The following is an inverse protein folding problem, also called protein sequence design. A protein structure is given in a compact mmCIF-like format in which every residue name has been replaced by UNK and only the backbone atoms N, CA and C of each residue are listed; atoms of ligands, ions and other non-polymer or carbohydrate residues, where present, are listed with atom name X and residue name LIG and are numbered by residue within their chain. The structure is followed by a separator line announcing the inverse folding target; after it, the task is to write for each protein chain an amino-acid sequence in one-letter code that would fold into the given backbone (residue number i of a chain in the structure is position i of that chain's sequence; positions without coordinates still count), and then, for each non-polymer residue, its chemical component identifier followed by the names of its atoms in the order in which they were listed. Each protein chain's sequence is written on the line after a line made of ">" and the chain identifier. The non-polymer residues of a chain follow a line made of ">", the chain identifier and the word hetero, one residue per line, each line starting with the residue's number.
data_IF_874645133466
#
_entry.id   IF_874645133466
#
_cell.length_a   1.000
_cell.length_b   1.000
_cell.length_c   1.000
_cell.angle_alpha   90.00
_cell.angle_beta   90.00
_cell.angle_gamma   90.00
#
_symmetry.space_group_name_H-M   'P 1'
#
loop_
_entity.id
_entity.type
_entity.pdbx_description
1 polymer ?
#
# COMPACT_ATOMS: atom_id res chain seq x y z
N UNK A 1 -23.84 -18.34 47.05
CA UNK A 1 -22.40 -17.91 47.48
C UNK A 1 -21.17 -18.82 46.54
N UNK A 2 -20.88 -18.21 45.34
CA UNK A 2 -19.92 -19.47 44.85
C UNK A 2 -18.66 -19.61 45.01
N UNK A 3 -18.19 -20.46 45.48
CA UNK A 3 -16.92 -20.63 46.10
C UNK A 3 -16.32 -20.86 44.59
N UNK A 4 -15.00 -20.20 44.29
CA UNK A 4 -14.19 -19.84 42.80
C UNK A 4 -12.78 -20.92 43.59
N UNK A 5 -12.43 -22.38 42.97
CA UNK A 5 -11.41 -22.89 43.52
C UNK A 5 -10.07 -21.71 42.86
N UNK A 6 -9.23 -22.27 44.16
CA UNK A 6 -7.51 -21.69 43.93
C UNK A 6 -7.03 -21.70 42.41
N UNK A 7 -7.52 -22.97 41.92
CA UNK A 7 -6.98 -23.38 40.46
C UNK A 7 -7.92 -22.54 39.60
N UNK A 8 -8.79 -21.88 39.49
CA UNK A 8 -9.41 -20.76 38.73
C UNK A 8 -9.01 -19.60 38.84
N UNK A 9 -8.62 -19.19 39.70
CA UNK A 9 -7.99 -17.77 40.26
C UNK A 9 -6.19 -17.96 39.69
N UNK A 10 -5.68 -18.65 40.22
CA UNK A 10 -4.46 -18.61 39.06
C UNK A 10 -3.98 -18.55 37.68
N UNK A 11 -5.37 -19.33 37.56
CA UNK A 11 -5.32 -19.14 35.36
C UNK A 11 -6.25 -17.86 35.09
N UNK A 12 -6.66 -17.17 36.01
CA UNK A 12 -7.29 -15.99 35.63
C UNK A 12 -5.65 -14.67 35.83
N UNK A 13 -4.93 -15.09 36.56
CA UNK A 13 -3.84 -14.63 37.16
C UNK A 13 -3.00 -14.32 35.84
N UNK A 14 -2.59 -15.51 35.93
CA UNK A 14 -1.76 -15.96 34.40
C UNK A 14 -2.02 -15.82 33.01
N UNK A 15 -3.13 -15.60 32.80
CA UNK A 15 -4.53 -14.60 31.49
C UNK A 15 -4.20 -13.36 31.59
N UNK A 16 -4.47 -12.55 32.50
CA UNK A 16 -4.07 -11.09 33.19
C UNK A 16 -2.43 -11.07 32.94
N UNK A 17 -1.92 -11.95 33.51
CA UNK A 17 0.06 -11.27 33.65
C UNK A 17 0.15 -11.69 31.54
N UNK A 18 -0.23 -12.29 30.73
CA UNK A 18 -0.49 -12.55 29.68
C UNK A 18 -0.73 -11.82 29.08
N UNK A 19 -2.04 -10.87 29.34
CA UNK A 19 -2.91 -9.75 28.75
C UNK A 19 -1.91 -8.58 28.81
N UNK A 20 -1.71 -8.49 29.87
CA UNK A 20 -0.80 -7.10 30.60
C UNK A 20 0.86 -6.83 29.77
N UNK A 21 1.40 -8.36 29.60
CA UNK A 21 2.96 -8.62 28.94
C UNK A 21 2.65 -8.66 27.25
N UNK A 22 0.99 -8.53 26.62
CA UNK A 22 1.35 -8.60 25.33
C UNK A 22 0.58 -7.19 24.71
N UNK A 23 0.62 -6.30 26.29
CA UNK A 23 1.08 -4.65 25.75
C UNK A 23 2.12 -4.84 24.35
N UNK A 24 1.91 -3.81 23.20
CA UNK A 24 3.47 -4.26 22.73
C UNK A 24 3.99 -3.60 23.20
N UNK A 25 5.28 -4.44 23.44
CA UNK A 25 6.42 -3.69 23.86
C UNK A 25 6.95 -2.52 23.18
N UNK A 26 6.09 -1.83 22.72
CA UNK A 26 6.60 -0.37 22.34
C UNK A 26 7.90 0.26 23.79
N UNK A 27 8.72 -0.74 24.11
CA UNK A 27 9.78 -0.34 24.70
C UNK A 27 9.92 1.75 24.10
N UNK A 28 9.96 2.49 24.96
CA UNK A 28 9.90 3.70 24.09
C UNK A 28 11.05 3.96 23.99
N UNK A 29 11.84 3.65 22.28
CA UNK A 29 12.80 4.09 21.99
C UNK A 29 13.13 5.58 22.14
N UNK A 30 13.99 5.88 23.49
CA UNK A 30 14.59 6.92 23.90
C UNK A 30 15.08 7.80 22.54
N UNK A 31 14.28 8.64 21.75
CA UNK A 31 14.98 9.00 20.76
C UNK A 31 15.52 10.65 21.20
N UNK A 32 16.83 10.72 20.80
CA UNK A 32 17.74 11.86 21.69
C UNK A 32 17.20 13.48 21.75
N UNK A 33 16.73 13.71 20.80
CA UNK A 33 16.58 15.51 19.80
C UNK A 33 15.79 15.01 18.81
N UNK A 34 14.70 16.10 18.61
CA UNK A 34 14.00 16.44 17.49
C UNK A 34 15.09 16.72 16.34
N UNK A 35 14.25 16.32 15.14
CA UNK A 35 15.27 16.27 13.74
C UNK A 35 15.42 18.10 14.01
N UNK A 36 16.39 18.50 13.59
CA UNK A 36 16.70 19.90 13.23
C UNK A 36 16.78 19.86 11.79
N UNK A 37 16.62 21.23 10.92
CA UNK A 37 17.08 22.00 9.63
C UNK A 37 18.74 20.87 9.47
N UNK A 38 19.25 21.20 10.16
CA UNK A 38 20.91 20.95 9.75
C UNK A 38 20.65 19.16 9.94
N UNK A 39 20.21 18.01 10.62
CA UNK A 39 20.11 16.86 10.18
C UNK A 39 19.27 16.74 8.60
N UNK A 40 17.91 17.42 8.36
CA UNK A 40 17.65 17.12 7.14
C UNK A 40 18.39 17.35 6.21
N UNK A 41 19.86 18.08 6.35
CA UNK A 41 20.64 18.46 5.00
C UNK A 41 21.29 17.17 4.70
N UNK A 42 21.84 16.74 6.33
CA UNK A 42 22.69 15.38 6.14
C UNK A 42 21.95 14.37 6.01
N UNK A 43 20.32 14.33 6.22
CA UNK A 43 19.37 12.91 5.99
C UNK A 43 19.49 13.33 4.16
N UNK A 44 19.37 14.13 3.35
CA UNK A 44 19.39 14.16 2.00
C UNK A 44 20.97 13.73 1.58
N UNK A 45 21.71 14.65 2.12
CA UNK A 45 23.20 13.76 1.66
C UNK A 45 23.51 12.32 1.50
N UNK A 46 22.59 11.51 2.36
CA UNK A 46 22.62 10.19 2.61
C UNK A 46 21.39 9.10 1.89
N UNK A 47 20.90 10.07 1.73
CA UNK A 47 19.14 9.58 0.80
C UNK A 47 19.07 9.73 -0.34
N UNK A 48 20.01 10.79 -1.45
CA UNK A 48 19.81 11.26 -2.51
C UNK A 48 20.50 10.05 -3.15
N UNK A 49 21.89 10.08 -3.04
CA UNK A 49 22.63 8.80 -3.87
C UNK A 49 22.41 7.47 -3.30
N UNK A 50 21.28 7.13 -2.41
CA UNK A 50 20.46 6.34 -1.71
C UNK A 50 19.49 6.04 -3.02
N UNK A 51 18.83 6.86 -3.47
CA UNK A 51 17.66 6.95 -4.31
C UNK A 51 18.30 7.37 -5.55
N UNK A 52 19.23 7.00 -5.85
CA UNK A 52 19.65 7.29 -7.25
C UNK A 52 20.14 5.73 -7.57
N UNK A 53 20.76 5.06 -6.32
CA UNK A 53 21.61 4.09 -6.90
C UNK A 53 20.21 2.96 -6.44
N UNK A 54 19.04 3.18 -5.98
CA UNK A 54 17.97 2.45 -6.32
C UNK A 54 17.65 2.48 -7.35
N UNK A 55 16.82 3.52 -8.38
CA UNK A 55 16.44 3.78 -9.26
C UNK A 55 17.37 3.15 -10.15
N UNK A 56 18.83 3.10 -10.22
CA UNK A 56 19.67 2.40 -11.30
C UNK A 56 19.99 0.78 -11.10
N UNK A 57 19.63 0.55 -9.92
CA UNK A 57 20.23 -0.77 -9.71
C UNK A 57 19.00 -2.00 -10.57
N UNK A 58 19.41 -2.96 -11.20
CA UNK A 58 19.27 -3.87 -11.83
C UNK A 58 18.10 -4.33 -11.51
N UNK A 59 17.23 -5.09 -11.72
CA UNK A 59 16.20 -5.95 -11.72
C UNK A 59 14.58 -5.06 -11.45
N UNK A 60 13.88 -5.59 -10.75
CA UNK A 60 12.80 -4.74 -9.86
C UNK A 60 12.03 -5.01 -8.82
N UNK A 61 13.14 -5.41 -7.61
CA UNK A 61 13.03 -5.19 -6.24
C UNK A 61 12.04 -4.15 -5.85
N UNK A 62 11.01 -4.68 -4.59
CA UNK A 62 10.43 -3.45 -4.23
C UNK A 62 11.59 -2.62 -3.11
N UNK A 63 11.51 -1.32 -2.50
CA UNK A 63 11.89 -0.65 -1.86
C UNK A 63 12.17 -1.29 -0.88
N UNK A 64 13.58 -1.32 0.22
CA UNK A 64 13.47 -1.58 1.54
C UNK A 64 13.30 -0.20 2.45
N UNK A 65 13.12 -0.35 3.38
CA UNK A 65 13.22 0.79 4.36
C UNK A 65 14.61 1.29 4.52
N UNK A 66 15.55 2.71 4.60
CA UNK A 66 17.11 3.12 4.72
C UNK A 66 16.42 2.33 5.99
N UNK A 67 18.50 2.05 6.66
CA UNK A 67 18.64 2.37 7.78
C UNK A 67 18.90 3.82 8.87
N UNK A 68 19.42 5.39 7.39
CA UNK A 68 19.28 6.11 7.78
C UNK A 68 17.73 6.82 8.56
N UNK A 69 16.82 5.91 8.42
CA UNK A 69 15.46 6.43 8.78
C UNK A 69 15.12 6.13 9.96
N UNK A 70 15.43 4.76 10.89
CA UNK A 70 15.63 3.86 11.82
C UNK A 70 14.87 5.09 13.09
N UNK A 71 15.63 6.12 13.26
CA UNK A 71 16.07 6.61 14.45
C UNK A 71 15.57 8.41 14.30
N UNK A 72 14.73 8.50 12.96
CA UNK A 72 14.59 9.82 12.75
C UNK A 72 12.97 10.17 13.30
N UNK A 73 12.90 11.21 14.15
CA UNK A 73 11.51 11.42 14.64
C UNK A 73 11.49 12.65 14.62
N UNK A 74 9.97 13.08 13.46
CA UNK A 74 9.65 14.19 13.29
C UNK A 74 8.54 14.96 14.08
N UNK A 75 8.75 16.27 14.43
CA UNK A 75 8.06 17.27 15.64
C UNK A 75 7.28 18.26 14.67
N UNK A 76 6.07 18.66 14.86
CA UNK A 76 5.65 20.17 14.39
C UNK A 76 6.61 20.88 13.83
N UNK A 77 7.65 21.43 14.17
CA UNK A 77 8.54 22.40 13.88
C UNK A 77 9.29 21.43 12.67
N UNK A 78 9.43 20.09 12.48
CA UNK A 78 10.05 19.95 10.98
C UNK A 78 9.03 20.04 9.90
N UNK A 79 8.22 20.55 10.26
CA UNK A 79 7.30 20.60 8.73
C UNK A 79 7.33 20.95 7.81
N UNK A 80 8.01 22.18 7.99
CA UNK A 80 8.78 23.36 7.08
C UNK A 80 10.09 22.61 6.09
N UNK A 81 10.65 21.98 6.84
CA UNK A 81 11.97 21.09 6.51
C UNK A 81 11.30 20.01 5.40
N UNK A 82 10.84 19.51 5.88
CA UNK A 82 10.34 18.11 5.35
C UNK A 82 9.39 18.35 4.10
N UNK A 83 8.75 19.01 4.60
CA UNK A 83 7.88 20.02 3.01
C UNK A 83 9.30 20.45 1.75
N UNK A 84 10.29 20.93 2.52
CA UNK A 84 10.84 21.21 1.30
C UNK A 84 11.76 19.80 0.84
N UNK A 85 11.99 19.16 2.02
CA UNK A 85 12.49 17.90 1.51
C UNK A 85 12.17 16.57 0.48
N UNK A 86 10.73 16.58 0.67
CA UNK A 86 9.92 16.54 0.05
C UNK A 86 9.47 16.94 -1.42
N UNK A 87 9.76 17.96 -1.72
CA UNK A 87 9.98 19.00 -2.83
C UNK A 87 11.36 18.53 -3.35
N UNK A 88 11.73 18.55 -3.06
CA UNK A 88 13.53 18.35 -3.61
C UNK A 88 13.33 17.65 -5.04
N UNK A 89 14.02 18.23 -6.19
CA UNK A 89 13.57 17.84 -7.98
C UNK A 89 14.93 16.62 -7.95
N UNK A 90 14.89 15.52 -8.48
CA UNK A 90 15.57 14.62 -8.82
C UNK A 90 15.57 14.72 -10.59
N UNK A 91 16.61 14.13 -11.07
CA UNK A 91 16.87 13.69 -12.36
C UNK A 91 15.43 12.91 -12.96
N UNK A 92 15.86 11.33 -11.81
CA UNK A 92 14.91 10.33 -12.34
C UNK A 92 13.85 10.38 -11.31
N UNK A 93 12.60 10.28 -11.71
CA UNK A 93 11.27 9.90 -11.36
C UNK A 93 11.56 8.74 -9.80
N UNK A 94 11.69 7.88 -10.81
CA UNK A 94 11.33 7.06 -9.80
C UNK A 94 12.88 6.99 -8.12
N UNK A 95 14.08 7.90 -8.47
CA UNK A 95 14.18 8.06 -7.48
C UNK A 95 13.75 9.24 -6.38
N UNK A 96 12.75 10.02 -7.11
CA UNK A 96 12.14 11.03 -6.21
C UNK A 96 10.85 10.30 -5.58
N UNK A 97 10.72 9.51 -5.86
CA UNK A 97 9.66 8.28 -5.24
C UNK A 97 10.22 7.65 -4.03
N UNK A 98 11.31 7.39 -4.35
CA UNK A 98 12.15 6.53 -3.20
C UNK A 98 12.33 7.56 -2.51
N UNK A 99 13.03 8.35 -2.86
CA UNK A 99 13.53 9.91 -1.17
C UNK A 99 12.05 9.78 -0.70
N UNK A 100 10.93 10.23 -1.32
CA UNK A 100 9.49 10.26 -0.72
C UNK A 100 9.60 9.41 0.06
N UNK A 101 9.18 8.44 -0.50
CA UNK A 101 8.85 7.13 0.38
C UNK A 101 9.57 6.73 1.65
N UNK A 102 11.02 7.11 1.60
CA UNK A 102 12.19 7.29 3.08
C UNK A 102 11.52 8.33 3.80
N UNK A 103 11.05 9.50 3.46
CA UNK A 103 11.22 10.69 4.48
C UNK A 103 9.78 10.57 5.18
N UNK A 104 9.10 9.78 4.72
CA UNK A 104 7.72 10.00 4.59
C UNK A 104 7.93 8.10 6.10
N UNK A 105 8.35 7.60 6.11
CA UNK A 105 8.64 6.53 7.08
C UNK A 105 8.01 6.66 8.33
N UNK A 106 9.40 7.92 8.69
CA UNK A 106 8.85 8.51 10.55
C UNK A 106 7.45 8.76 10.93
N UNK A 107 6.55 9.11 9.77
CA UNK A 107 5.45 10.13 10.19
C UNK A 107 4.61 8.88 11.16
N UNK A 108 4.24 7.88 10.48
CA UNK A 108 3.19 7.25 11.29
C UNK A 108 3.39 6.97 12.97
N UNK A 109 4.46 7.45 13.36
CA UNK A 109 4.63 7.65 14.48
C UNK A 109 4.32 9.45 15.26
N UNK A 110 4.25 10.00 14.41
CA UNK A 110 4.29 11.54 14.44
C UNK A 110 3.10 12.19 15.31
N UNK A 111 3.01 12.86 15.88
CA UNK A 111 1.49 13.57 15.91
C UNK A 111 0.58 13.95 14.95
N UNK A 112 -0.85 13.85 15.28
CA UNK A 112 -1.59 14.12 14.17
C UNK A 112 -1.19 15.68 13.98
N UNK A 113 -1.19 16.67 14.69
CA UNK A 113 -0.80 18.12 14.34
C UNK A 113 0.04 18.20 13.17
N UNK A 114 1.38 17.53 13.15
CA UNK A 114 2.03 17.52 11.65
C UNK A 114 1.90 17.14 10.24
N UNK A 115 1.03 15.52 10.84
CA UNK A 115 0.20 15.43 9.69
C UNK A 115 -1.03 16.19 8.92
N UNK A 116 -1.31 16.86 9.95
CA UNK A 116 -2.27 18.27 9.41
C UNK A 116 -2.00 19.29 8.63
N UNK A 117 -0.71 19.64 8.97
CA UNK A 117 0.28 20.51 8.20
C UNK A 117 1.12 19.81 6.95
N UNK A 118 1.27 18.86 7.16
CA UNK A 118 2.08 17.81 5.50
C UNK A 118 0.25 17.49 4.87
N UNK A 119 -0.68 17.56 5.30
CA UNK A 119 -2.11 16.91 4.36
C UNK A 119 -2.08 17.42 2.73
N UNK A 120 -1.72 18.49 2.33
CA UNK A 120 -1.51 19.19 0.83
C UNK A 120 -0.55 18.28 0.15
N UNK A 121 0.60 18.13 0.88
CA UNK A 121 1.67 17.51 0.41
C UNK A 121 1.83 16.00 0.03
N UNK A 122 0.81 15.31 1.32
CA UNK A 122 0.84 13.84 1.35
C UNK A 122 -0.38 13.96 0.72
N UNK A 123 -1.33 14.20 0.18
CA UNK A 123 -2.86 14.31 -0.88
C UNK A 123 -2.19 14.30 -2.14
N UNK A 124 -1.27 15.39 -2.85
CA UNK A 124 -0.63 15.42 -3.76
C UNK A 124 0.25 14.05 -4.04
N UNK A 125 0.91 13.87 -2.79
CA UNK A 125 1.63 12.55 -3.22
C UNK A 125 1.04 11.23 -3.78
N UNK A 126 -0.36 11.22 -3.14
CA UNK A 126 -1.33 10.03 -3.25
C UNK A 126 -1.63 10.17 -5.07
N UNK A 127 -1.70 11.22 -5.63
CA UNK A 127 -2.83 11.53 -6.57
C UNK A 127 -1.43 11.28 -7.79
N UNK A 128 0.09 11.17 -7.03
CA UNK A 128 0.96 11.15 -8.32
C UNK A 128 1.27 9.58 -8.07
N UNK A 129 1.17 8.59 -7.25
CA UNK A 129 0.92 7.47 -7.23
C UNK A 129 0.62 6.55 -8.10
N UNK A 130 0.34 6.44 -9.31
CA UNK A 130 -0.05 5.81 -10.84
C UNK A 130 1.10 4.65 -11.03
N UNK A 131 0.14 3.98 -11.77
CA UNK A 131 0.45 2.26 -11.74
C UNK A 131 0.25 2.47 -13.58
N UNK A 132 1.65 1.86 -14.06
CA UNK A 132 1.85 1.58 -15.34
C UNK A 132 1.43 0.38 -15.70
N UNK A 133 0.89 0.37 -16.72
CA UNK A 133 0.57 -1.07 -17.65
C UNK A 133 1.74 -1.53 -18.11
N UNK A 134 1.80 -3.26 -18.35
CA UNK A 134 3.30 -3.93 -18.95
C UNK A 134 3.14 -3.30 -20.54
N UNK A 135 3.97 -2.99 -21.13
CA UNK A 135 4.21 -2.85 -22.64
C UNK A 135 3.66 -4.39 -23.73
N UNK A 136 3.25 -3.52 -24.52
CA UNK A 136 2.73 -4.85 -25.52
C UNK A 136 3.84 -4.50 -26.71
N UNK A 137 4.65 -5.79 -26.88
CA UNK A 137 5.19 -5.89 -27.71
C UNK A 137 5.47 -6.01 -29.39
N UNK A 138 5.96 -5.45 -29.91
CA UNK A 138 5.51 -6.02 -31.26
C UNK A 138 5.69 -7.44 -32.05
N UNK A 139 4.40 -7.60 -32.59
CA UNK A 139 4.58 -9.07 -33.01
C UNK A 139 5.91 -9.59 -33.25
N UNK A 140 6.74 -9.15 -34.71
CA UNK A 140 8.00 -9.07 -35.04
C UNK A 140 8.70 -9.41 -33.94
N UNK A 141 9.08 -8.48 -33.01
CA UNK A 141 10.02 -8.67 -31.75
C UNK A 141 9.40 -9.90 -30.94
N UNK A 142 7.76 -10.39 -30.88
CA UNK A 142 7.70 -11.61 -30.36
C UNK A 142 8.26 -12.65 -30.98
N UNK A 143 7.56 -12.91 -32.80
CA UNK A 143 8.44 -13.75 -33.41
C UNK A 143 9.89 -14.27 -33.38
N UNK A 144 10.43 -13.27 -33.27
CA UNK A 144 12.34 -13.23 -32.89
C UNK A 144 12.54 -14.43 -31.57
N UNK A 145 11.93 -13.73 -30.65
CA UNK A 145 12.03 -13.97 -29.30
C UNK A 145 11.30 -16.02 -29.32
N UNK A 146 10.60 -16.27 -29.88
CA UNK A 146 10.27 -17.89 -30.60
C UNK A 146 11.05 -18.67 -30.81
N UNK A 147 11.25 -19.55 -30.70
CA UNK A 147 12.29 -20.60 -30.98
C UNK A 147 12.05 -21.35 -32.11
N UNK A 148 12.79 -21.53 -33.08
CA UNK A 148 12.45 -21.25 -34.95
C UNK A 148 12.12 -22.95 -34.97
N UNK A 149 10.84 -23.34 -35.38
CA UNK A 149 10.45 -24.31 -36.23
C UNK A 149 11.26 -25.11 -37.03
N UNK A 150 12.16 -24.87 -37.56
CA UNK A 150 13.01 -25.05 -38.54
C UNK A 150 14.35 -25.13 -38.40
N UNK A 151 15.26 -26.49 -38.27
CA UNK A 151 16.63 -26.34 -37.96
C UNK A 151 17.33 -25.59 -38.94
N UNK A 152 18.36 -24.46 -38.36
CA UNK A 152 18.79 -23.30 -39.60
C UNK A 152 20.21 -24.02 -39.41
N UNK A 153 21.20 -24.06 -40.33
CA UNK A 153 22.15 -23.86 -40.37
C UNK A 153 22.99 -23.19 -39.57
N UNK A 154 24.22 -23.81 -38.68
CA UNK A 154 24.95 -22.87 -37.65
C UNK A 154 25.14 -21.41 -37.41
N UNK A 155 25.84 -20.99 -38.53
CA UNK A 155 26.18 -19.92 -38.38
C UNK A 155 25.12 -18.92 -38.60
N UNK A 156 23.88 -18.59 -39.04
CA UNK A 156 22.84 -18.11 -39.34
C UNK A 156 21.84 -18.51 -37.98
N UNK A 157 22.04 -19.47 -37.16
CA UNK A 157 21.45 -19.98 -36.04
C UNK A 157 22.10 -19.33 -35.08
N UNK A 158 23.32 -18.92 -34.73
CA UNK A 158 24.00 -17.80 -34.20
C UNK A 158 23.75 -16.81 -34.00
N UNK A 159 23.28 -16.22 -35.63
CA UNK A 159 23.22 -14.76 -35.49
C UNK A 159 21.79 -14.14 -34.81
N UNK A 160 20.83 -15.07 -35.30
CA UNK A 160 19.82 -15.47 -34.60
C UNK A 160 19.76 -15.06 -32.97
N UNK A 161 20.03 -16.39 -32.88
CA UNK A 161 20.60 -16.51 -31.09
C UNK A 161 21.14 -15.51 -30.38
N UNK A 162 21.58 -14.25 -31.14
CA UNK A 162 22.96 -13.33 -31.06
C UNK A 162 21.53 -11.90 -30.27
N UNK A 163 20.86 -12.07 -31.75
CA UNK A 163 19.72 -11.26 -32.37
C UNK A 163 18.85 -11.30 -30.66
N UNK A 164 18.31 -12.55 -30.58
CA UNK A 164 17.24 -12.87 -29.69
C UNK A 164 17.11 -12.71 -28.05
N UNK A 165 18.80 -12.87 -27.94
CA UNK A 165 19.41 -12.24 -26.56
C UNK A 165 19.25 -10.88 -26.57
N UNK A 166 19.46 -10.18 -27.67
CA UNK A 166 19.48 -8.63 -27.51
C UNK A 166 18.49 -8.15 -27.02
N UNK A 167 17.55 -8.74 -27.69
CA UNK A 167 16.07 -8.34 -28.08
C UNK A 167 14.90 -9.05 -26.32
N UNK A 168 15.70 -10.21 -26.06
CA UNK A 168 15.28 -10.54 -24.77
C UNK A 168 15.65 -9.55 -23.85
N UNK A 169 16.74 -9.28 -23.92
CA UNK A 169 17.69 -8.45 -22.70
C UNK A 169 16.76 -6.84 -22.55
N UNK A 170 16.63 -6.20 -23.56
CA UNK A 170 15.82 -5.54 -23.86
C UNK A 170 14.37 -5.16 -23.28
N UNK A 171 13.85 -6.38 -23.86
CA UNK A 171 12.33 -6.84 -23.53
C UNK A 171 12.36 -7.05 -21.92
N UNK A 172 13.41 -7.73 -20.90
CA UNK A 172 13.45 -7.71 -20.00
C UNK A 172 13.56 -6.56 -18.97
N UNK A 173 14.50 -5.40 -19.56
CA UNK A 173 15.09 -4.10 -18.97
C UNK A 173 13.63 -3.66 -18.94
N UNK A 174 13.21 -3.50 -20.13
CA UNK A 174 11.77 -2.25 -20.04
C UNK A 174 10.80 -2.71 -19.23
N UNK A 175 9.93 -4.22 -19.40
CA UNK A 175 9.50 -4.45 -18.29
C UNK A 175 9.68 -4.82 -16.90
N UNK A 176 10.97 -4.78 -16.35
CA UNK A 176 11.31 -5.09 -14.52
C UNK A 176 11.19 -2.99 -14.65
N UNK A 177 11.70 -2.32 -15.67
CA UNK A 177 11.44 -0.46 -15.18
C UNK A 177 10.66 -0.42 -14.88
N UNK A 178 8.74 -0.89 -15.55
CA UNK A 178 7.84 -0.68 -14.90
C UNK A 178 7.26 -1.41 -13.71
N UNK A 179 7.55 -3.01 -13.71
CA UNK A 179 7.19 -3.46 -12.48
C UNK A 179 8.06 -2.98 -11.03
N UNK A 180 9.41 -2.79 -11.15
CA UNK A 180 10.12 -1.35 -10.16
C UNK A 180 9.20 -0.41 -9.98
N UNK A 181 8.76 0.60 -11.14
CA UNK A 181 8.10 1.86 -10.65
C UNK A 181 6.80 1.47 -10.08
N UNK A 182 6.42 0.78 -10.23
CA UNK A 182 4.59 0.35 -9.85
C UNK A 182 5.02 -0.18 -8.46
N UNK A 183 5.95 -1.37 -8.00
CA UNK A 183 6.32 -1.90 -6.27
C UNK A 183 6.89 -0.32 -5.79
N UNK A 184 7.35 0.79 -6.37
CA UNK A 184 7.63 1.82 -5.67
C UNK A 184 6.60 3.17 -5.05
N UNK A 185 5.69 2.96 -6.33
CA UNK A 185 4.48 3.51 -6.00
C UNK A 185 3.23 3.16 -4.97
N UNK A 186 3.42 1.23 -5.05
CA UNK A 186 3.04 0.76 -4.13
C UNK A 186 3.10 0.72 -2.79
N UNK A 187 4.57 0.95 -2.70
CA UNK A 187 5.28 0.88 -1.10
C UNK A 187 4.75 2.38 -0.57
N UNK A 188 4.86 3.20 -1.44
CA UNK A 188 4.60 4.95 -1.41
C UNK A 188 2.82 4.66 -0.27
N UNK A 189 2.09 4.54 -1.63
CA UNK A 189 0.89 4.96 -1.62
C UNK A 189 0.27 3.89 -0.21
N UNK A 190 0.80 2.83 0.15
CA UNK A 190 -0.22 2.32 1.74
C UNK A 190 0.96 2.95 2.50
N UNK A 191 1.72 3.35 2.76
CA UNK A 191 2.30 4.39 3.38
C UNK A 191 0.86 5.52 3.73
N UNK A 192 1.23 6.29 2.48
CA UNK A 192 -0.24 7.70 2.24
C UNK A 192 -1.55 7.14 2.93
N UNK A 193 -1.96 6.05 2.42
CA UNK A 193 -3.03 5.53 3.00
C UNK A 193 -3.52 5.81 4.73
N UNK A 194 -2.58 4.59 5.26
CA UNK A 194 -2.55 4.98 6.40
C UNK A 194 -2.09 5.67 7.20
N UNK A 195 -1.47 6.89 6.94
CA UNK A 195 -1.10 8.59 6.94
C UNK A 195 -2.78 9.33 7.18
N UNK A 196 -3.28 9.11 5.38
CA UNK A 196 -4.12 9.85 5.25
C UNK A 196 -5.38 9.38 6.35
N UNK A 197 -5.75 8.43 6.80
CA UNK A 197 -6.52 7.56 7.43
C UNK A 197 -6.26 8.39 8.80
N UNK A 198 -5.07 7.77 9.43
CA UNK A 198 -4.73 8.27 10.88
C UNK A 198 -5.07 9.51 11.19
N UNK A 199 -5.33 10.46 10.32
CA UNK A 199 -5.23 11.85 9.99
C UNK A 199 -7.00 12.53 10.90
N UNK A 200 -7.67 11.67 10.93
CA UNK A 200 -9.36 12.07 11.13
C UNK A 200 -9.81 13.15 10.37
N UNK A 201 -9.11 13.68 9.18
CA UNK A 201 -9.77 15.15 8.97
C UNK A 201 -10.67 14.57 7.47
N UNK A 202 -10.95 15.25 6.95
CA UNK A 202 -12.53 15.38 6.41
C UNK A 202 -12.18 15.43 4.56
N UNK A 203 -10.67 16.17 4.01
CA UNK A 203 -10.38 16.07 2.94
C UNK A 203 -9.26 15.03 2.86
N UNK A 204 -8.48 14.72 4.03
CA UNK A 204 -7.89 13.41 3.66
C UNK A 204 -8.77 12.17 3.77
N UNK A 205 -9.88 12.10 4.05
CA UNK A 205 -10.97 11.00 4.36
C UNK A 205 -11.39 10.95 2.41
N UNK A 206 -11.62 12.27 1.80
CA UNK A 206 -12.38 12.30 0.68
C UNK A 206 -11.35 11.80 -0.16
N UNK A 207 -9.89 11.73 -0.02
CA UNK A 207 -8.87 11.77 -1.29
C UNK A 207 -8.63 10.30 -1.19
N UNK A 208 -8.80 10.07 0.35
CA UNK A 208 -8.75 8.22 0.44
C UNK A 208 -10.25 7.50 -0.25
N UNK A 209 -11.20 7.72 -0.19
CA UNK A 209 -12.23 7.58 -0.71
C UNK A 209 -12.31 7.24 -2.28
N UNK A 210 -11.82 9.01 -2.50
CA UNK A 210 -12.03 8.90 -4.30
C UNK A 210 -11.24 8.00 -4.89
N UNK A 211 -9.86 7.69 -4.06
CA UNK A 211 -8.82 6.87 -4.80
C UNK A 211 -9.49 5.41 -4.44
N UNK A 212 -10.06 4.97 -3.70
CA UNK A 212 -10.80 3.87 -3.61
C UNK A 212 -11.82 3.31 -4.52
N UNK A 213 -12.65 4.19 -5.12
CA UNK A 213 -13.37 4.24 -5.92
C UNK A 213 -12.77 4.29 -7.38
N UNK A 214 -11.72 4.46 -7.63
CA UNK A 214 -10.80 4.87 -8.71
C UNK A 214 -9.97 3.10 -9.07
N UNK A 215 -9.67 2.56 -7.99
CA UNK A 215 -9.35 1.38 -7.96
C UNK A 215 -10.10 0.36 -7.79
N UNK A 216 -10.83 0.48 -7.46
CA UNK A 216 -12.45 -0.30 -7.93
C UNK A 216 -12.75 -0.40 -9.07
N UNK A 217 -13.10 0.57 -9.90
CA UNK A 217 -13.23 1.02 -11.41
C UNK A 217 -12.53 0.57 -12.12
N UNK A 218 -10.74 0.81 -11.58
CA UNK A 218 -9.91 0.50 -13.05
C UNK A 218 -9.79 -1.31 -12.20
N UNK A 219 -10.55 -1.85 -11.45
CA UNK A 219 -10.31 -3.22 -11.15
C UNK A 219 -8.36 -3.82 -10.51
N UNK A 220 -8.39 -2.63 -9.76
CA UNK A 220 -6.88 -3.01 -9.30
C UNK A 220 -6.94 -3.33 -7.53
N UNK A 221 -6.43 -4.51 -7.41
CA UNK A 221 -6.48 -5.19 -6.30
C UNK A 221 -5.79 -4.29 -5.02
N UNK A 222 -5.10 -2.93 -5.24
CA UNK A 222 -4.54 -1.85 -4.12
C UNK A 222 -6.09 -1.66 -3.57
N UNK A 223 -6.76 -1.65 -3.85
CA UNK A 223 -8.19 -1.32 -3.29
C UNK A 223 -8.13 -2.02 -1.89
N UNK A 224 -7.72 -3.36 -1.24
CA UNK A 224 -7.07 -4.05 -0.32
C UNK A 224 -6.42 -2.79 0.21
N UNK A 225 -5.53 -2.61 0.52
CA UNK A 225 -4.89 -1.36 1.06
C UNK A 225 -5.74 -0.50 1.83
N UNK A 226 -6.26 0.16 0.88
CA UNK A 226 -7.29 1.08 1.35
C UNK A 226 -8.52 0.51 2.21
N UNK A 227 -8.97 -0.64 1.86
CA UNK A 227 -9.87 -1.17 3.36
C UNK A 227 -8.94 -1.64 4.54
N UNK A 228 -7.90 -1.94 4.02
CA UNK A 228 -6.94 -2.16 5.25
C UNK A 228 -6.83 -1.08 6.34
N UNK A 229 -6.31 -0.28 5.91
CA UNK A 229 -5.67 1.16 6.18
C UNK A 229 -7.17 1.73 6.79
N UNK A 230 -8.23 1.75 6.39
CA UNK A 230 -9.23 1.73 7.13
C UNK A 230 -9.89 0.94 8.12
N UNK A 231 -10.01 -0.37 8.46
CA UNK A 231 -10.06 -1.74 9.08
C UNK A 231 -9.27 -1.17 10.24
N UNK A 232 -7.95 -0.88 9.89
CA UNK A 232 -7.02 -0.92 11.54
C UNK A 232 -7.42 0.54 11.95
N UNK A 233 -7.67 1.70 11.51
CA UNK A 233 -8.17 2.88 12.72
C UNK A 233 -9.55 2.69 12.85
N UNK A 234 -10.71 1.72 12.05
CA UNK A 234 -11.82 1.39 12.33
C UNK A 234 -12.34 1.66 14.10
N UNK A 235 -11.79 1.57 14.59
CA UNK A 235 -12.35 1.35 16.09
C UNK A 235 -11.73 2.50 16.86
N UNK A 236 -10.96 3.29 16.35
CA UNK A 236 -10.60 4.53 16.64
C UNK A 236 -11.02 6.14 16.13
N UNK A 237 -11.69 5.78 15.03
CA UNK A 237 -11.96 6.85 14.15
C UNK A 237 -13.49 7.32 14.87
N UNK A 238 -13.20 8.95 14.93
CA UNK A 238 -14.00 9.78 15.06
C UNK A 238 -15.50 9.62 14.55
N UNK A 239 -16.69 9.65 15.17
CA UNK A 239 -17.98 9.25 14.65
C UNK A 239 -18.18 9.81 13.22
N UNK A 240 -18.18 10.95 12.69
CA UNK A 240 -18.61 11.93 11.57
C UNK A 240 -17.26 11.04 10.28
N UNK A 241 -16.34 10.69 11.25
CA UNK A 241 -14.86 10.20 9.80
C UNK A 241 -15.38 8.81 9.37
N UNK A 242 -15.98 7.99 10.64
CA UNK A 242 -16.03 6.78 10.64
C UNK A 242 -17.67 6.60 9.67
N UNK A 243 -18.52 7.73 9.76
CA UNK A 243 -20.03 7.70 9.13
C UNK A 243 -19.35 7.72 7.32
N UNK A 244 -18.18 9.05 7.14
CA UNK A 244 -18.13 9.34 6.22
C UNK A 244 -17.75 7.73 5.23
N UNK A 245 -16.79 7.13 5.58
CA UNK A 245 -16.71 5.32 4.76
C UNK A 245 -17.14 4.98 5.08
N UNK A 246 -18.54 4.59 6.08
CA UNK A 246 -19.61 3.93 6.28
C UNK A 246 -20.21 3.83 5.04
N UNK A 247 -20.26 5.25 4.75
CA UNK A 247 -21.87 5.59 4.07
C UNK A 247 -21.39 5.15 2.29
N UNK A 248 -20.07 5.78 2.21
CA UNK A 248 -19.38 5.93 0.62
C UNK A 248 -18.79 4.11 0.50
N UNK A 249 -18.07 3.74 1.48
CA UNK A 249 -17.92 2.15 1.08
C UNK A 249 -19.07 1.25 1.05
N UNK A 250 -20.42 1.49 1.36
CA UNK A 250 -21.29 0.74 1.21
C UNK A 250 -21.64 0.73 0.06
N UNK A 251 -21.73 2.06 -0.29
CA UNK A 251 -22.19 2.76 -1.95
C UNK A 251 -21.67 1.71 -2.68
N UNK A 252 -20.61 1.89 -2.76
CA UNK A 252 -19.14 1.20 -3.43
C UNK A 252 -19.74 -0.28 -3.72
N UNK A 253 -19.87 -0.85 -2.31
CA UNK A 253 -20.22 -2.15 -2.35
C UNK A 253 -21.12 -2.58 -3.01
N UNK A 254 -22.78 -1.68 -3.04
CA UNK A 254 -23.92 -2.22 -4.02
C UNK A 254 -23.74 -2.41 -5.48
N UNK A 255 -22.89 -1.13 -5.25
CA UNK A 255 -22.78 -0.94 -6.97
C UNK A 255 -21.46 -2.20 -7.44
N UNK A 256 -20.53 -2.07 -7.12
CA UNK A 256 -19.99 -3.61 -7.43
C UNK A 256 -20.07 -5.06 -6.48
N UNK A 257 -21.36 -5.03 -8.02
CA UNK A 257 -22.03 -6.91 -7.79
C UNK A 257 -20.88 -7.68 -8.34
N UNK A 258 -20.74 -8.92 -7.46
CA UNK A 258 -20.14 -10.16 -7.78
C UNK A 258 -19.01 -10.47 -7.85
N UNK A 259 -18.12 -10.92 -8.19
CA UNK A 259 -17.02 -11.77 -8.24
C UNK A 259 -15.72 -10.73 -9.60
N UNK A 260 -15.48 -10.36 -9.72
CA UNK A 260 -14.46 -9.74 -10.56
C UNK A 260 -13.10 -9.91 -11.08
N UNK A 261 -12.22 -10.02 -11.66
CA UNK A 261 -10.89 -10.08 -12.23
C UNK A 261 -10.21 -8.92 -11.52
N UNK A 262 -9.48 -8.63 -10.97
CA UNK A 262 -8.35 -7.66 -10.52
C UNK A 262 -7.10 -7.67 -10.27
N UNK A 263 -6.70 -6.95 -11.33
CA UNK A 263 -5.06 -6.91 -11.33
C UNK A 263 -4.50 -6.74 -10.41
N UNK A 264 -2.68 -7.30 -10.07
CA UNK A 264 -2.38 -6.45 -8.82
C UNK A 264 -0.63 -5.95 -9.76
N UNK A 265 -0.85 -4.76 -9.88
CA UNK A 265 0.61 -4.01 -10.57
C UNK A 265 1.42 -4.33 -10.38
N UNK A 266 1.87 -5.06 -9.49
CA UNK A 266 3.54 -5.37 -8.39
C UNK A 266 3.84 -6.60 -8.98
N UNK A 267 2.90 -7.69 -9.24
CA UNK A 267 2.84 -8.80 -9.40
C UNK A 267 3.11 -9.40 -11.30
N UNK A 268 4.58 -9.49 -11.70
CA UNK A 268 4.08 -9.85 -13.02
C UNK A 268 4.19 -11.07 -13.64
N UNK A 269 3.96 -11.21 -14.74
CA UNK A 269 3.89 -13.02 -14.93
C UNK A 269 4.71 -12.28 -16.30
N UNK A 270 5.97 -12.80 -16.09
CA UNK A 270 7.19 -12.52 -17.21
C UNK A 270 7.04 -13.67 -18.22
N UNK A 271 6.75 -13.63 -19.37
CA UNK A 271 6.86 -14.10 -20.39
C UNK A 271 8.29 -14.27 -21.08
N UNK A 272 8.95 -14.99 -21.50
CA UNK A 272 10.19 -14.93 -22.35
C UNK A 272 9.97 -14.57 -23.80
N UNK A 273 8.73 -15.22 -24.05
CA UNK A 273 8.30 -15.57 -25.67
C UNK A 273 7.06 -14.86 -25.94
N UNK A 274 6.44 -13.66 -25.55
CA UNK A 274 5.32 -13.65 -25.45
C UNK A 274 4.75 -12.11 -24.59
N UNK A 275 3.91 -11.44 -24.52
CA UNK A 275 3.93 -10.49 -23.72
C UNK A 275 3.74 -10.60 -22.26
N UNK A 276 4.54 -10.02 -21.50
CA UNK A 276 4.60 -10.60 -20.02
C UNK A 276 2.46 -9.50 -19.56
N UNK A 277 2.02 -10.08 -18.35
CA UNK A 277 0.80 -9.79 -17.67
C UNK A 277 1.06 -8.68 -16.36
N UNK A 278 -0.16 -8.49 -16.21
CA UNK A 278 0.08 -8.86 -14.14
C UNK A 278 -0.26 -9.86 -13.73
N UNK A 279 -0.30 -10.12 -12.64
CA UNK A 279 -1.42 -11.13 -12.10
C UNK A 279 -2.34 -10.70 -11.97
N UNK A 280 -3.68 -11.65 -12.06
CA UNK A 280 -5.17 -11.29 -12.41
C UNK A 280 -5.37 -12.15 -11.28
N UNK A 281 -6.60 -11.96 -10.14
CA UNK A 281 -6.83 -12.86 -9.47
C UNK A 281 -8.71 -12.29 -9.34
N UNK A 282 -9.78 -13.40 -8.78
CA UNK A 282 -11.22 -13.56 -9.10
C UNK A 282 -11.27 -13.32 -7.66
N UNK A 283 -11.84 -11.65 -7.54
CA UNK A 283 -11.85 -11.23 -5.81
C UNK A 283 -13.58 -10.72 -5.69
N UNK A 284 -13.65 -10.81 -4.47
CA UNK A 284 -15.51 -10.49 -4.39
C UNK A 284 -15.27 -8.59 -3.87
N UNK A 285 -14.64 -7.90 -4.05
CA UNK A 285 -14.86 -6.14 -3.90
C UNK A 285 -16.08 -6.29 -2.57
N UNK A 286 -17.13 -6.51 -2.53
CA UNK A 286 -18.39 -6.04 -1.87
C UNK A 286 -18.37 -6.72 -0.48
N UNK A 287 -18.10 -8.33 -0.71
CA UNK A 287 -17.76 -8.88 0.64
C UNK A 287 -16.68 -8.69 1.48
N UNK A 288 -15.73 -8.00 0.37
CA UNK A 288 -14.26 -7.22 1.73
C UNK A 288 -14.65 -5.95 2.11
N UNK A 289 -15.37 -5.54 1.54
CA UNK A 289 -15.65 -4.32 1.87
C UNK A 289 -17.18 -4.16 2.86
N UNK A 290 -17.98 -4.93 2.49
CA UNK A 290 -18.67 -4.54 3.75
C UNK A 290 -18.52 -5.75 5.31
N UNK A 291 -17.28 -6.36 5.20
CA UNK A 291 -16.56 -6.18 6.39
C UNK A 291 -15.91 -5.34 6.89
N UNK A 292 -15.36 -4.58 6.18
CA UNK A 292 -15.50 -3.12 6.68
C UNK A 292 -16.42 -2.16 6.71
N UNK A 293 -17.44 -1.92 6.04
CA UNK A 293 -18.58 -1.40 6.81
C UNK A 293 -18.96 -1.98 8.29
N UNK A 294 -19.19 -3.14 8.55
CA UNK A 294 -19.65 -3.86 9.81
C UNK A 294 -18.78 -3.32 11.03
N UNK A 295 -17.41 -2.84 10.51
CA UNK A 295 -16.03 -2.81 11.73
C UNK A 295 -16.87 -1.23 11.85
N UNK A 296 -17.04 -0.41 10.73
CA UNK A 296 -17.39 1.01 10.81
C UNK A 296 -18.71 1.37 11.65
N UNK A 297 -19.58 0.37 11.51
CA UNK A 297 -20.83 0.81 11.76
C UNK A 297 -21.19 1.32 13.86
N UNK A 298 -20.43 0.69 14.56
CA UNK A 298 -20.62 0.95 15.92
C UNK A 298 -19.83 2.12 15.88
N UNK A 299 -18.38 2.90 15.47
CA UNK A 299 -17.88 3.93 15.45
C UNK A 299 -18.99 5.02 14.99
N UNK A 300 -19.52 4.49 13.90
CA UNK A 300 -20.91 5.23 12.66
C UNK A 300 -22.22 6.13 13.75
N UNK A 301 -22.10 4.85 14.57
CA UNK A 301 -23.50 4.99 15.31
C UNK A 301 -25.02 4.50 13.80
N UNK A 302 -24.20 3.10 13.17
CA UNK A 302 -25.13 3.12 11.48
C UNK A 302 -25.56 1.68 12.06
N UNK A 303 -26.18 1.13 11.30
CA UNK A 303 -26.57 -0.44 11.19
C UNK A 303 -25.53 -1.41 10.61
N UNK A 304 -25.13 -2.74 11.24
CA UNK A 304 -24.69 -4.09 10.88
C UNK A 304 -25.21 -3.97 9.11
N UNK A 305 -24.65 -4.19 8.68
CA UNK A 305 -25.36 -5.00 7.33
C UNK A 305 -24.95 -6.43 7.18
N UNK A 306 -25.60 -6.81 6.30
CA UNK A 306 -25.61 -8.80 6.19
C UNK A 306 -24.17 -8.84 4.91
N UNK A 307 -23.69 -9.80 4.82
CA UNK A 307 -22.74 -10.14 3.80
C UNK A 307 -23.09 -10.69 2.83
N UNK A 308 -22.57 -10.64 1.61
CA UNK A 308 -23.68 -11.51 1.04
C UNK A 308 -23.27 -13.65 0.97
N UNK A 309 -23.95 -13.90 0.86
CA UNK A 309 -23.81 -15.43 0.94
C UNK A 309 -24.42 -15.45 2.51
N UNK A 310 -24.43 -14.90 3.24
CA UNK A 310 -25.08 -14.84 4.84
C UNK A 310 -26.50 -15.07 4.92
N UNK A 311 -26.53 -15.77 5.70
CA UNK A 311 -28.44 -16.02 5.62
C UNK A 311 -28.83 -14.75 7.06
N UNK A 312 -30.21 -14.43 6.79
CA UNK A 312 -30.39 -13.24 7.74
C UNK A 312 -30.21 -13.79 9.12
N UNK A 313 -30.33 -12.89 10.09
CA UNK A 313 -30.72 -13.76 11.29
C UNK A 313 -31.83 -13.89 11.60
N UNK A 314 -32.41 -15.54 11.71
CA UNK A 314 -33.60 -16.15 11.90
C UNK A 314 -34.52 -14.82 12.85
N UNK A 315 -35.66 -14.45 13.05
CA UNK A 315 -36.36 -13.52 13.74
C UNK A 315 -36.86 -14.68 14.92
N UNK A 316 -36.19 -14.65 16.03
CA UNK A 316 -36.92 -15.28 17.18
C UNK A 316 -37.87 -14.44 17.52
N UNK A 317 -39.59 -15.59 16.58
CA UNK A 317 -40.73 -15.03 17.16
C UNK A 317 -40.87 -15.19 18.81
N UNK A 318 -40.63 -13.80 19.50
CA UNK A 318 -41.15 -14.01 20.69
C UNK A 318 -42.48 -14.16 20.91
N UNK A 319 -42.59 -15.66 21.21
CA UNK A 319 -43.83 -16.24 21.96
C UNK A 319 -44.52 -15.18 23.02
N UNK A 320 -45.47 -14.74 23.08
CA UNK A 320 -46.02 -13.95 23.78
C UNK A 320 -46.81 -14.74 25.07
#
# INVERSE_FOLDING_TARGET
>A
MMTWSRASRTFLAAMLAVAISAAPAFARRRYLTPTTAEDFQKLLAQLVPEAENYAQAPGDAAPAPSGVMRNVQYTLASAGQLRQALRTKLKDPQAQLYLAYQLLQPLPMAGDDLLLKLRPTLTDMLQRCQYQSMPTWPRATIQLLKQPRKRLPRHLAQLREKRRRAALAQKRTAEQAIVKQNRMANALEKLLKSLLVLMGDEKASQAMLERLSSEVRRRWCTYRYTLEAVRNQAVHMKQDQAKSYYDHILRLAREASGQRHYADPTQPEYRDDGNSSFRSQRLHFAAEALKVVNLLATAARQPAVLLPGEKPPKKKHRRR
#
